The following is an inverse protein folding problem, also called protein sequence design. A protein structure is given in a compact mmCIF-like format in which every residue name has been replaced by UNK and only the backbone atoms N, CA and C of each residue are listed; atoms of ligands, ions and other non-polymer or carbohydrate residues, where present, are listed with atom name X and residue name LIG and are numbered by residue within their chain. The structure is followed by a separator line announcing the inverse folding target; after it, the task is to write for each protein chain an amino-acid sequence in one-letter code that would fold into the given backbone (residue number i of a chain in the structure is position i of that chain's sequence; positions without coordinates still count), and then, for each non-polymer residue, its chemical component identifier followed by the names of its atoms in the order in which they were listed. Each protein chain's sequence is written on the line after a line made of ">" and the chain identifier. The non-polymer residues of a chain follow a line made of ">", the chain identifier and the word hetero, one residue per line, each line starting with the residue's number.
data_IF_218594522619
#
_entry.id   IF_218594522619
#
_cell.length_a   1.000
_cell.length_b   1.000
_cell.length_c   1.000
_cell.angle_alpha   90.00
_cell.angle_beta   90.00
_cell.angle_gamma   90.00
#
_symmetry.space_group_name_H-M   'P 1'
#
loop_
_entity.id
_entity.type
_entity.pdbx_description
1 polymer ?
#
# COMPACT_ATOMS: atom_id res chain seq x y z
N UNK A 1 -3.20 -7.26 14.20
CA UNK A 1 -2.40 -6.46 13.05
C UNK A 1 -2.29 -6.94 12.02
N UNK A 2 -2.73 -6.26 11.05
CA UNK A 2 -2.96 -6.65 9.45
C UNK A 2 -1.50 -5.84 8.79
N UNK A 3 -0.67 -6.85 7.81
CA UNK A 3 0.34 -6.02 7.25
C UNK A 3 -0.07 -6.34 5.91
N UNK A 4 -0.05 -5.15 5.49
CA UNK A 4 -0.35 -5.15 3.73
C UNK A 4 1.06 -4.64 2.41
N UNK A 5 1.34 -5.42 2.00
CA UNK A 5 2.03 -5.31 0.72
C UNK A 5 1.64 -4.82 -0.16
N UNK A 6 2.21 -3.64 -0.64
CA UNK A 6 1.67 -3.20 -1.97
C UNK A 6 2.89 -2.56 -2.81
N UNK A 7 2.58 -2.64 -4.28
CA UNK A 7 3.61 -2.56 -5.37
C UNK A 7 3.86 -0.83 -5.61
N UNK A 8 5.24 -0.85 -5.75
CA UNK A 8 5.66 0.56 -6.41
C UNK A 8 5.31 0.68 -7.31
N UNK A 9 6.00 1.90 -7.79
CA UNK A 9 5.96 1.63 -9.84
C UNK A 9 4.31 1.96 -10.30
N UNK A 10 4.44 1.42 -11.70
CA UNK A 10 3.21 1.61 -12.21
C UNK A 10 2.00 0.73 -11.78
N UNK A 11 2.07 0.02 -11.23
CA UNK A 11 1.03 -0.48 -10.60
C UNK A 11 0.06 0.65 -9.68
N UNK A 12 1.29 1.56 -8.97
CA UNK A 12 0.64 2.06 -7.69
C UNK A 12 -0.74 2.85 -7.87
N UNK A 13 -1.18 3.43 -9.05
CA UNK A 13 -2.39 4.52 -9.50
C UNK A 13 -3.51 3.52 -9.51
N UNK A 14 -3.41 2.51 -10.81
CA UNK A 14 -4.54 1.10 -10.08
C UNK A 14 -4.83 0.35 -9.19
N UNK A 15 -3.63 0.35 -8.25
CA UNK A 15 -3.87 -0.31 -6.93
C UNK A 15 -4.66 0.69 -6.22
N UNK A 16 -3.79 2.32 -6.15
CA UNK A 16 -4.34 2.98 -5.47
C UNK A 16 -6.29 3.39 -5.66
N UNK A 17 -6.43 2.62 -6.79
CA UNK A 17 -8.07 3.45 -7.24
C UNK A 17 -8.79 1.82 -6.59
N UNK A 18 -8.01 0.71 -7.17
CA UNK A 18 -8.58 -0.04 -6.49
C UNK A 18 -8.79 -0.52 -4.90
N UNK A 19 -8.03 -0.07 -4.00
CA UNK A 19 -7.87 0.77 -2.57
C UNK A 19 -8.94 1.38 -2.04
N UNK A 20 -9.23 2.35 -2.72
CA UNK A 20 -10.01 3.39 -2.69
C UNK A 20 -11.30 3.00 -2.55
N UNK A 21 -11.62 2.17 -3.81
CA UNK A 21 -13.01 1.71 -3.86
C UNK A 21 -13.60 0.63 -2.93
N UNK A 22 -12.72 -0.33 -2.14
CA UNK A 22 -13.23 -0.42 -1.19
C UNK A 22 -12.64 0.17 0.02
N UNK A 23 -13.03 0.99 0.47
CA UNK A 23 -13.13 1.76 1.38
C UNK A 23 -11.34 1.90 2.31
N UNK A 24 -10.23 1.51 1.22
CA UNK A 24 -9.03 1.41 2.20
C UNK A 24 -8.48 2.42 1.63
N UNK A 25 -7.89 3.54 2.33
CA UNK A 25 -7.34 4.56 1.90
C UNK A 25 -5.67 5.14 2.46
N UNK A 26 -5.18 4.60 1.62
CA UNK A 26 -3.63 4.68 2.48
C UNK A 26 -3.13 6.28 1.67
N UNK A 27 -3.14 6.69 2.89
CA UNK A 27 -2.22 8.13 2.30
C UNK A 27 -1.28 8.51 2.10
N UNK A 28 -1.48 9.11 0.80
CA UNK A 28 -0.02 9.27 0.27
C UNK A 28 0.62 8.41 -1.16
N UNK A 29 -0.23 7.59 -1.12
CA UNK A 29 0.03 6.16 -1.56
C UNK A 29 -0.52 6.50 -3.29
N UNK A 30 -1.63 6.97 -3.43
CA UNK A 30 -1.97 7.71 -5.16
C UNK A 30 -0.41 8.37 -5.48
N UNK A 31 -0.12 9.27 -4.70
CA UNK A 31 0.21 10.89 -5.29
C UNK A 31 2.34 10.51 -5.33
N UNK A 32 2.53 9.41 -5.50
CA UNK A 32 3.82 9.08 -5.36
C UNK A 32 4.85 9.31 -4.52
N UNK A 33 4.04 9.41 -3.14
CA UNK A 33 4.89 9.48 -2.06
C UNK A 33 6.19 8.45 -2.01
N UNK A 34 7.39 9.41 -1.55
CA UNK A 34 8.73 8.16 -1.39
C UNK A 34 8.62 7.77 -0.14
N UNK A 35 7.58 7.61 0.49
CA UNK A 35 7.28 7.09 2.23
C UNK A 35 7.07 5.47 1.95
N UNK A 36 8.11 4.62 2.65
CA UNK A 36 7.83 2.82 1.99
C UNK A 36 6.88 2.46 3.45
N UNK A 37 6.35 3.30 4.32
CA UNK A 37 5.32 2.42 5.36
C UNK A 37 4.40 4.20 5.28
N UNK A 38 3.16 3.48 5.18
CA UNK A 38 2.16 4.95 4.94
C UNK A 38 0.75 4.05 5.87
N UNK A 39 0.52 5.51 6.43
CA UNK A 39 -0.53 5.02 7.54
C UNK A 39 -2.00 4.83 6.90
N UNK A 40 -2.80 4.00 7.43
CA UNK A 40 -3.95 3.96 6.34
C UNK A 40 -5.12 4.78 7.33
N UNK A 41 -5.61 5.51 6.54
CA UNK A 41 -7.07 6.14 7.52
C UNK A 41 -8.02 5.46 8.64
N UNK A 42 -8.02 5.96 9.76
CA UNK A 42 -9.38 4.89 10.19
C UNK A 42 -8.76 3.58 10.36
N UNK A 43 -7.78 3.40 10.69
CA UNK A 43 -7.08 1.74 10.57
C UNK A 43 -5.70 1.59 11.44
N UNK A 44 -5.99 1.94 12.79
CA UNK A 44 -4.80 1.66 13.41
C UNK A 44 -4.26 0.23 13.59
N UNK A 45 -5.22 -1.23 13.24
CA UNK A 45 -4.86 -2.60 12.96
C UNK A 45 -4.26 -2.76 11.68
N UNK A 46 -3.84 -1.50 10.77
CA UNK A 46 -3.59 -2.21 9.53
C UNK A 46 -2.07 -1.01 9.21
N UNK A 47 -0.97 -2.30 8.14
CA UNK A 47 0.17 -1.34 8.14
C UNK A 47 0.38 -1.91 6.66
N UNK A 48 0.67 -0.38 6.12
CA UNK A 48 0.84 -1.02 4.50
C UNK A 48 2.30 -0.50 4.55
N UNK A 49 2.99 -1.28 3.63
CA UNK A 49 4.43 -0.89 3.17
C UNK A 49 4.89 -1.39 1.39
N UNK A 50 5.01 -0.41 1.03
CA UNK A 50 4.97 -0.58 -0.16
C UNK A 50 6.52 -0.94 -0.63
N UNK A 51 6.20 -1.62 -1.70
CA UNK A 51 7.53 -2.62 -2.15
C UNK A 51 8.11 -3.03 -3.67
N UNK A 52 9.34 -3.13 -4.52
CA UNK A 52 8.80 -3.68 -5.35
C UNK A 52 8.53 -4.76 -5.64
N UNK A 53 7.66 -5.01 -6.72
CA UNK A 53 6.75 -6.20 -7.24
C UNK A 53 7.70 -7.08 -7.14
N UNK A 54 8.93 -7.26 -7.09
CA UNK A 54 9.82 -8.87 -7.15
C UNK A 54 9.81 -8.96 -5.89
N UNK A 55 9.72 -8.23 -4.75
CA UNK A 55 10.36 -7.83 -3.55
C UNK A 55 9.11 -8.05 -2.42
N UNK A 56 7.76 -8.17 -3.20
CA UNK A 56 6.34 -8.87 -2.16
C UNK A 56 6.62 -10.23 -1.81
N UNK A 57 6.72 -10.97 -2.35
CA UNK A 57 6.61 -12.61 -2.30
C UNK A 57 6.96 -12.84 -1.05
N UNK A 58 8.22 -12.13 -1.09
CA UNK A 58 9.55 -12.34 0.24
C UNK A 58 8.84 -11.90 1.79
N UNK A 59 8.28 -10.44 1.36
CA UNK A 59 7.72 -10.26 2.60
C UNK A 59 6.01 -10.64 3.09
N UNK A 60 5.52 -11.86 2.32
CA UNK A 60 4.08 -12.50 2.95
C UNK A 60 4.79 -13.23 3.03
N UNK A 61 5.89 -14.14 2.45
CA UNK A 61 6.19 -15.96 2.89
C UNK A 61 6.27 -15.93 4.71
#
# INVERSE_FOLDING_TARGET
>A
MVKIALPAGDLRKPVADALSASGLHVEGYGEGSRQYLLPVRDREDVRVRVFREKDIPIQVA
#
